data_IF_154510002032
#
_entry.id   IF_154510002032
#
_cell.length_a   1.000
_cell.length_b   1.000
_cell.length_c   1.000
_cell.angle_alpha   90.00
_cell.angle_beta   90.00
_cell.angle_gamma   90.00
#
_symmetry.space_group_name_H-M   'P 1'
#
loop_
_entity.id
_entity.type
_entity.pdbx_description
1 polymer ?
#
# COMPACT_ATOMS: atom_id res chain seq x y z
N UNK A 1 22.03 -10.29 -11.92
CA UNK A 1 21.01 -10.23 -12.72
C UNK A 1 19.70 -11.08 -11.99
N UNK A 2 18.47 -10.02 -11.98
CA UNK A 2 17.13 -10.20 -11.19
C UNK A 2 16.80 -11.06 -12.29
N UNK A 3 16.51 -12.33 -12.08
CA UNK A 3 15.76 -13.03 -13.22
C UNK A 3 14.27 -13.11 -13.31
N UNK A 4 13.64 -12.94 -13.90
CA UNK A 4 12.63 -12.36 -13.89
C UNK A 4 11.66 -14.21 -14.58
N UNK A 5 10.54 -14.49 -13.57
CA UNK A 5 9.93 -15.59 -14.14
C UNK A 5 8.68 -15.25 -14.97
N UNK A 6 8.81 -15.64 -16.30
CA UNK A 6 7.59 -15.79 -16.88
C UNK A 6 5.86 -15.96 -16.36
N UNK A 7 6.37 -16.67 -15.48
CA UNK A 7 4.67 -17.25 -14.78
C UNK A 7 4.48 -16.50 -13.66
N UNK A 8 5.00 -15.26 -13.21
CA UNK A 8 4.84 -14.25 -12.16
C UNK A 8 4.28 -13.03 -12.24
N UNK A 9 3.29 -12.47 -11.45
CA UNK A 9 2.63 -11.49 -11.90
C UNK A 9 3.51 -10.20 -11.03
N UNK A 10 3.76 -9.55 -11.55
CA UNK A 10 4.73 -8.11 -11.14
C UNK A 10 3.72 -6.67 -11.12
N UNK A 11 3.50 -6.21 -10.07
CA UNK A 11 2.87 -4.69 -9.83
C UNK A 11 1.83 -4.90 -9.06
N UNK A 12 1.22 -3.62 -8.55
CA UNK A 12 1.64 -3.00 -8.43
C UNK A 12 2.25 -1.97 -7.54
N UNK A 13 2.90 -0.64 -7.71
CA UNK A 13 3.20 -0.15 -6.68
C UNK A 13 2.27 0.92 -6.07
N UNK A 14 2.62 0.59 -4.37
CA UNK A 14 1.63 1.34 -3.38
C UNK A 14 2.70 2.32 -2.61
N UNK A 15 2.40 3.61 -2.50
CA UNK A 15 3.09 4.02 -1.45
C UNK A 15 1.95 4.91 -0.17
N UNK A 16 2.43 5.05 0.90
CA UNK A 16 1.79 6.38 1.12
C UNK A 16 2.64 7.27 2.08
N UNK A 17 2.12 8.10 2.49
CA UNK A 17 2.87 9.63 3.02
C UNK A 17 1.76 9.95 4.05
N UNK A 18 2.28 9.93 5.22
CA UNK A 18 2.01 10.97 6.16
C UNK A 18 2.33 11.86 6.77
N UNK A 19 2.27 12.98 6.77
CA UNK A 19 2.83 14.44 6.56
C UNK A 19 1.70 15.56 7.31
N UNK A 20 2.09 16.48 8.00
CA UNK A 20 0.86 17.56 8.48
C UNK A 20 -0.47 17.12 8.95
N UNK A 21 -1.29 17.77 8.26
CA UNK A 21 -2.48 17.12 8.61
C UNK A 21 -3.13 16.08 7.72
N UNK A 22 -1.88 15.50 7.06
CA UNK A 22 -2.65 14.84 5.84
C UNK A 22 -2.30 13.11 6.03
N UNK A 23 -3.01 12.23 5.01
CA UNK A 23 -1.99 10.97 4.99
C UNK A 23 -2.62 10.62 3.43
N UNK A 24 -1.46 10.08 2.53
CA UNK A 24 -2.02 9.92 0.96
C UNK A 24 -1.32 8.63 0.71
N UNK A 25 -2.62 7.55 0.00
CA UNK A 25 -1.82 6.69 -0.37
C UNK A 25 -2.24 6.73 -1.96
N UNK A 26 -0.63 6.72 -2.83
CA UNK A 26 -0.58 6.58 -4.27
C UNK A 26 -0.29 5.19 -4.35
N UNK A 27 -0.72 4.77 -5.99
CA UNK A 27 -0.54 3.43 -6.63
C UNK A 27 -0.37 3.66 -8.09
N UNK A 28 0.26 2.94 -8.66
CA UNK A 28 0.40 2.86 -10.16
C UNK A 28 -0.96 2.07 -10.75
N UNK A 29 -0.64 1.75 -11.90
CA UNK A 29 -2.18 0.81 -12.28
C UNK A 29 -1.75 -0.15 -13.23
N UNK A 30 0.54 -0.61 -13.44
CA UNK A 30 0.46 -1.45 -14.15
C UNK A 30 0.67 -2.59 -13.45
N UNK A 31 0.08 -3.78 -14.23
CA UNK A 31 0.32 -5.22 -13.62
C UNK A 31 1.23 -5.92 -15.10
N UNK A 32 2.05 -6.78 -14.86
CA UNK A 32 2.80 -7.27 -15.91
C UNK A 32 2.75 -8.86 -15.73
N UNK A 33 2.87 -9.97 -16.48
CA UNK A 33 3.55 -11.40 -16.24
C UNK A 33 4.31 -11.17 -17.09
N UNK A 34 5.55 -11.64 -15.92
CA UNK A 34 7.09 -12.05 -16.82
C UNK A 34 7.40 -10.41 -16.95
N UNK A 35 7.78 -10.26 -18.63
CA UNK A 35 8.04 -9.09 -19.03
C UNK A 35 7.29 -8.41 -19.49
N UNK A 36 5.72 -8.73 -19.72
CA UNK A 36 4.67 -8.48 -20.67
C UNK A 36 3.92 -7.89 -19.87
N UNK A 37 3.33 -6.54 -20.36
CA UNK A 37 2.56 -5.60 -19.38
C UNK A 37 0.60 -6.12 -19.49
N UNK A 38 0.28 -6.64 -18.97
CA UNK A 38 -1.26 -7.29 -19.11
C UNK A 38 -1.95 -5.28 -19.14
N UNK A 39 -2.18 -4.90 -18.43
CA UNK A 39 -2.96 -3.75 -17.87
C UNK A 39 -2.03 -2.39 -17.07
N UNK A 40 -2.56 -1.66 -18.03
CA UNK A 40 -1.36 -0.23 -17.13
C UNK A 40 -2.74 0.79 -16.05
N UNK A 41 -3.78 0.01 -16.12
CA UNK A 41 -4.91 0.97 -15.17
C UNK A 41 -5.48 0.15 -14.28
N UNK A 42 -4.85 -0.86 -13.67
CA UNK A 42 -5.44 -1.03 -11.99
C UNK A 42 -5.89 -0.26 -11.26
N UNK A 43 -6.82 -0.58 -10.63
CA UNK A 43 -6.82 0.25 -9.22
C UNK A 43 -6.75 -1.10 -7.73
N UNK A 44 -5.70 -0.47 -7.20
CA UNK A 44 -5.48 -1.12 -6.06
C UNK A 44 -5.79 -0.47 -4.62
N UNK A 45 -5.98 0.60 -4.83
CA UNK A 45 -6.36 1.41 -3.53
C UNK A 45 -7.91 1.63 -3.19
N UNK A 46 -8.43 1.20 -2.24
CA UNK A 46 -9.10 0.81 -1.56
C UNK A 46 -9.81 1.94 -0.51
N UNK A 47 -11.31 2.40 -0.32
CA UNK A 47 -11.79 3.13 0.86
C UNK A 47 -12.22 1.88 1.88
N UNK A 48 -12.01 2.38 3.22
CA UNK A 48 -12.94 1.14 3.74
C UNK A 48 -14.05 2.20 5.05
N UNK A 49 -14.36 1.71 5.85
CA UNK A 49 -15.34 2.27 7.08
C UNK A 49 -15.87 3.57 6.71
N UNK A 50 -16.76 3.88 5.49
CA UNK A 50 -17.33 4.82 5.08
C UNK A 50 -16.31 6.04 4.37
N UNK A 51 -15.15 5.77 4.21
CA UNK A 51 -14.30 6.40 3.80
C UNK A 51 -13.09 7.32 4.97
N UNK A 52 -13.12 6.48 5.74
CA UNK A 52 -12.50 6.46 7.48
C UNK A 52 -10.95 5.80 7.25
N UNK A 53 -11.02 4.93 6.26
CA UNK A 53 -9.46 3.75 6.32
C UNK A 53 -9.57 4.29 4.78
N UNK A 54 -8.10 4.42 4.18
CA UNK A 54 -7.54 4.07 3.10
C UNK A 54 -6.45 2.54 3.20
N UNK A 55 -6.49 1.42 2.34
CA UNK A 55 -5.83 0.19 1.95
C UNK A 55 -5.57 0.14 0.84
N UNK A 56 -4.18 -0.13 0.57
CA UNK A 56 -3.79 -0.03 -0.44
C UNK A 56 -2.96 -1.61 -0.40
N UNK A 57 -2.82 -2.59 -1.57
CA UNK A 57 -1.95 -3.82 -1.62
C UNK A 57 -1.01 -4.20 -2.83
N UNK A 58 -0.51 -4.65 -2.89
CA UNK A 58 0.52 -5.78 -3.82
C UNK A 58 0.48 -6.98 -3.76
N UNK A 59 0.20 -7.39 -5.22
CA UNK A 59 -0.28 -9.29 -4.76
C UNK A 59 -1.37 -9.35 -5.82
N UNK A 60 -2.13 -10.74 -5.71
CA UNK A 60 -2.79 -11.13 -6.71
C UNK A 60 -4.41 -10.23 -6.31
N UNK A 61 -5.08 -9.37 -7.08
CA UNK A 61 -6.97 -9.15 -6.48
C UNK A 61 -7.35 -9.80 -5.67
N UNK A 62 -7.22 -11.50 -6.11
CA UNK A 62 -8.60 -12.14 -5.18
C UNK A 62 -8.13 -12.15 -4.11
N UNK A 63 -6.43 -12.55 -3.18
CA UNK A 63 -5.69 -12.30 -2.13
C UNK A 63 -6.40 -10.71 -1.62
N UNK A 64 -6.27 -9.80 -2.32
CA UNK A 64 -6.91 -8.84 -1.69
C UNK A 64 -7.90 -8.46 -1.34
N UNK A 65 -9.07 -8.95 -1.72
CA UNK A 65 -10.36 -9.21 -1.70
C UNK A 65 -10.48 -9.45 -0.69
N UNK A 66 -9.93 -10.78 -0.51
CA UNK A 66 -9.95 -11.93 0.62
C UNK A 66 -9.48 -11.09 1.65
N UNK A 67 -8.77 -10.61 1.74
CA UNK A 67 -7.71 -9.93 3.07
C UNK A 67 -8.71 -8.59 3.29
N UNK A 68 -9.35 -7.50 2.71
CA UNK A 68 -9.96 -6.70 2.81
C UNK A 68 -11.39 -7.03 3.39
N UNK A 69 -12.43 -8.48 2.90
CA UNK A 69 -13.08 -8.82 3.27
C UNK A 69 -13.38 -8.89 5.07
N UNK A 70 -11.83 -9.88 4.98
CA UNK A 70 -11.92 -10.00 6.56
C UNK A 70 -11.06 -8.74 6.85
N UNK A 71 -10.71 -7.67 6.79
CA UNK A 71 -9.98 -6.57 7.30
C UNK A 71 -11.68 -5.81 8.12
N UNK A 72 -12.64 -5.67 7.12
CA UNK A 72 -13.45 -5.04 7.43
C UNK A 72 -14.53 -5.62 8.61
N UNK A 73 -14.53 -7.43 8.77
CA UNK A 73 -15.19 -7.60 9.34
C UNK A 73 -14.60 -7.77 10.98
N UNK A 74 -12.81 -7.49 10.82
CA UNK A 74 -12.24 -7.09 12.16
C UNK A 74 -12.79 -5.65 12.23
N UNK A 75 -12.69 -4.64 11.53
CA UNK A 75 -13.07 -3.15 12.06
C UNK A 75 -14.34 -3.04 12.33
N UNK A 76 -15.40 -3.60 12.15
CA UNK A 76 -16.66 -4.01 12.39
C UNK A 76 -16.52 -4.40 14.17
N UNK A 77 -16.11 -5.08 14.65
CA UNK A 77 -15.60 -5.95 15.42
C UNK A 77 -15.10 -5.05 16.52
N UNK A 78 -13.87 -4.34 16.02
CA UNK A 78 -13.01 -3.60 16.91
C UNK A 78 -13.45 -1.79 16.54
N UNK A 79 -14.33 -1.16 16.68
CA UNK A 79 -14.72 0.89 15.80
C UNK A 79 -13.84 1.07 16.72
N UNK A 80 -12.92 1.67 15.38
CA UNK A 80 -12.24 3.22 15.74
C UNK A 80 -10.70 2.67 16.46
N UNK A 81 -10.16 1.51 16.27
CA UNK A 81 -9.26 0.26 16.44
C UNK A 81 -8.61 -0.01 15.19
N UNK A 82 -7.84 1.09 14.77
CA UNK A 82 -7.21 -0.09 13.39
C UNK A 82 -6.15 -0.95 13.84
N UNK A 83 -5.03 -0.09 14.89
CA UNK A 83 -4.14 -1.35 14.62
C UNK A 83 -4.51 -2.89 15.55
N UNK A 84 -5.76 -2.54 16.13
CA UNK A 84 -6.03 -3.68 16.68
C UNK A 84 -6.55 -4.47 15.79
N UNK A 85 -7.47 -3.59 14.74
CA UNK A 85 -8.13 -4.74 13.95
C UNK A 85 -7.01 -5.23 12.70
N UNK A 86 -5.92 -4.76 12.58
CA UNK A 86 -4.92 -5.00 11.68
C UNK A 86 -3.71 -6.17 12.61
N UNK A 87 -3.93 -5.85 13.72
CA UNK A 87 -3.28 -7.25 14.45
C UNK A 87 -3.69 -8.55 14.50
N UNK A 88 -5.28 -8.44 14.45
CA UNK A 88 -6.32 -9.60 14.86
C UNK A 88 -6.34 -10.48 13.17
N UNK A 89 -6.59 -9.27 12.20
CA UNK A 89 -6.52 -9.74 10.88
C UNK A 89 -4.87 -10.44 11.06
N UNK A 90 -3.76 -9.68 11.30
CA UNK A 90 -2.10 -10.98 10.98
C UNK A 90 -2.00 -11.60 11.54
N UNK A 91 -2.97 -12.09 12.36
CA UNK A 91 -2.79 -13.16 13.25
C UNK A 91 -3.78 -14.21 12.45
N UNK A 92 -4.76 -13.92 11.96
CA UNK A 92 -5.77 -15.19 10.94
C UNK A 92 -4.84 -15.35 9.56
N UNK A 93 -4.19 -13.90 9.27
CA UNK A 93 -3.85 -14.39 8.09
C UNK A 93 -2.04 -15.69 8.47
N UNK A 94 -1.64 -15.65 9.58
CA UNK A 94 -0.65 -16.43 10.20
C UNK A 94 -1.05 -17.70 10.41
N UNK A 95 -2.16 -17.90 10.81
CA UNK A 95 -3.07 -18.76 11.72
C UNK A 95 -3.89 -19.85 10.27
N UNK A 96 -4.56 -19.20 9.78
CA UNK A 96 -5.11 -19.49 8.34
C UNK A 96 -4.40 -20.95 7.34
N UNK A 97 -5.08 -21.56 6.94
CA UNK A 97 -3.45 -23.06 6.36
C UNK A 97 -4.11 -21.89 4.56
N UNK A 98 -4.74 -21.47 4.57
CA UNK A 98 -5.37 -20.61 3.14
C UNK A 98 -4.73 -19.83 2.79
N UNK A 99 -4.94 -18.47 3.78
CA UNK A 99 -4.47 -17.21 3.97
C UNK A 99 -2.97 -17.19 3.95
N UNK A 100 -2.17 -17.81 4.46
CA UNK A 100 -0.46 -17.87 4.68
C UNK A 100 -0.15 -18.22 3.48
N UNK A 101 -0.61 -19.04 2.79
CA UNK A 101 -0.31 -18.83 0.53
C UNK A 101 -0.16 -17.70 -0.17
N UNK A 102 -0.59 -16.57 0.68
CA UNK A 102 -1.17 -15.30 -0.19
C UNK A 102 0.35 -14.65 0.14
N UNK A 103 1.01 -14.49 -0.82
CA UNK A 103 2.07 -13.62 -1.10
C UNK A 103 1.96 -12.20 -0.72
N UNK A 104 1.09 -11.39 -0.83
CA UNK A 104 0.16 -9.99 -0.51
C UNK A 104 1.25 -9.29 0.21
N UNK A 105 1.28 -7.81 0.20
CA UNK A 105 1.27 -7.02 1.35
C UNK A 105 0.22 -6.11 1.30
N UNK A 106 -0.33 -5.73 2.67
CA UNK A 106 -1.34 -4.47 2.66
C UNK A 106 -0.70 -2.76 3.35
N UNK A 107 -1.13 -1.94 3.06
CA UNK A 107 -0.65 -0.70 3.34
C UNK A 107 -2.11 -0.26 3.97
N UNK A 108 -2.51 -0.51 5.19
CA UNK A 108 -3.72 0.64 5.83
C UNK A 108 -3.42 1.84 6.61
N UNK A 109 -3.97 2.56 6.17
CA UNK A 109 -3.87 3.93 6.98
C UNK A 109 -5.45 4.49 7.44
N UNK A 110 -5.40 5.12 8.68
CA UNK A 110 -6.43 5.97 9.39
C UNK A 110 -5.75 7.73 9.21
N UNK A 111 -6.51 8.07 9.98
CA UNK A 111 -6.63 9.42 10.15
C UNK A 111 -5.32 9.57 11.37
N UNK A 112 -5.06 8.37 12.09
CA UNK A 112 -3.92 8.42 13.49
C UNK A 112 -2.72 7.47 12.88
N UNK A 113 -2.71 6.60 12.42
CA UNK A 113 -1.83 5.62 12.28
C UNK A 113 -1.68 5.17 10.84
N UNK A 114 -0.37 4.80 10.36
CA UNK A 114 -0.20 3.95 9.06
C UNK A 114 0.53 2.84 9.29
N UNK A 115 -0.23 1.24 8.84
CA UNK A 115 0.02 -0.18 8.94
C UNK A 115 0.68 -0.40 7.73
N UNK A 116 1.72 -1.08 7.87
CA UNK A 116 1.85 -2.75 7.00
C UNK A 116 1.48 -3.70 7.47
N UNK A 117 1.09 -4.31 6.47
CA UNK A 117 0.67 -5.60 7.19
C UNK A 117 0.97 -7.06 6.22
N UNK A 118 1.57 -7.74 6.76
CA UNK A 118 2.08 -8.81 5.57
C UNK A 118 1.67 -11.11 5.92
N UNK A 119 1.52 -11.86 5.07
CA UNK A 119 1.40 -13.02 5.33
C UNK A 119 2.16 -13.47 6.49
N UNK A 120 3.37 -13.38 6.93
CA UNK A 120 4.40 -13.62 7.62
C UNK A 120 3.78 -13.66 9.20
N UNK A 121 2.69 -12.50 9.14
CA UNK A 121 1.84 -12.05 10.48
C UNK A 121 2.15 -10.71 10.85
N UNK A 122 3.26 -9.70 10.42
CA UNK A 122 3.92 -8.72 10.60
C UNK A 122 2.93 -7.31 10.71
N UNK A 123 3.17 -6.73 11.72
CA UNK A 123 2.25 -5.37 11.80
C UNK A 123 3.51 -4.10 12.15
N UNK A 124 3.22 -3.16 10.92
CA UNK A 124 4.77 -2.80 10.92
C UNK A 124 4.31 -1.21 10.72
N UNK A 125 4.50 -0.21 11.43
CA UNK A 125 4.79 1.26 11.52
C UNK A 125 5.47 2.09 11.42
N UNK A 126 5.85 2.81 10.82
CA UNK A 126 7.17 3.02 10.14
C UNK A 126 7.73 4.42 11.09
N UNK A 127 8.77 4.62 11.78
CA UNK A 127 8.61 6.02 12.29
C UNK A 127 8.93 7.25 11.63
N UNK A 128 9.01 7.16 10.02
CA UNK A 128 8.75 8.86 9.27
C UNK A 128 7.39 8.54 8.64
N UNK A 129 6.82 7.81 8.70
CA UNK A 129 5.16 8.26 8.52
C UNK A 129 5.49 7.57 6.77
N UNK A 130 6.49 7.10 6.34
CA UNK A 130 6.17 6.49 4.84
C UNK A 130 6.23 4.96 4.87
N UNK A 131 5.94 4.69 4.03
CA UNK A 131 5.19 3.28 3.47
C UNK A 131 5.37 3.09 2.13
N UNK A 132 6.09 1.65 1.57
CA UNK A 132 6.05 1.46 0.09
C UNK A 132 5.80 0.28 0.58
N UNK A 133 4.87 -0.88 -0.48
CA UNK A 133 5.19 -1.87 -1.31
C UNK A 133 5.01 -2.22 -3.10
N UNK A 134 5.65 -3.34 -3.15
CA UNK A 134 5.03 -3.63 -4.58
C UNK A 134 6.52 -4.03 -5.50
N UNK A 135 6.86 -3.81 -6.38
CA UNK A 135 7.82 -4.06 -7.44
C UNK A 135 8.52 -2.91 -7.48
N UNK A 136 7.93 -1.14 -7.73
CA UNK A 136 8.70 0.29 -7.57
C UNK A 136 8.55 0.31 -6.11
N UNK A 137 8.63 -0.21 -4.83
CA UNK A 137 8.02 0.34 -3.59
C UNK A 137 9.50 0.44 -3.09
N UNK A 138 10.71 0.22 -3.23
CA UNK A 138 11.94 0.93 -2.58
C UNK A 138 12.14 2.10 -3.49
N UNK A 139 11.99 2.16 -4.53
CA UNK A 139 12.25 3.68 -5.43
C UNK A 139 11.10 4.63 -4.95
N UNK A 140 9.94 4.25 -4.75
CA UNK A 140 9.02 5.58 -4.14
C UNK A 140 9.42 5.47 -3.13
N UNK A 141 9.94 4.53 -1.69
CA UNK A 141 10.16 5.32 -0.77
C UNK A 141 10.97 6.10 -0.62
N UNK A 142 12.63 5.29 -1.29
CA UNK A 142 13.67 6.29 -0.87
C UNK A 142 13.55 8.03 -1.93
N UNK A 143 12.25 8.06 -2.86
CA UNK A 143 12.46 9.37 -3.28
C UNK A 143 11.68 9.99 -2.96
N UNK A 144 10.69 9.73 -1.69
CA UNK A 144 9.56 10.30 -1.48
C UNK A 144 10.39 10.68 0.41
N UNK A 145 11.54 10.03 1.07
CA UNK A 145 12.22 9.76 1.58
C UNK A 145 12.75 11.36 1.54
N UNK A 146 13.64 11.19 0.66
CA UNK A 146 14.25 12.41 -0.06
C UNK A 146 13.51 13.97 0.20
N UNK A 147 12.18 13.44 -0.51
CA UNK A 147 11.24 14.90 -1.05
C UNK A 147 10.78 15.41 0.39
N UNK A 148 10.56 14.11 1.25
CA UNK A 148 10.16 14.83 2.62
C UNK A 148 10.89 15.56 3.60
N UNK A 149 11.90 16.12 3.10
CA UNK A 149 12.79 16.84 3.83
C UNK A 149 12.26 18.34 3.13
N UNK A 150 11.99 18.29 2.08
CA UNK A 150 11.92 19.72 1.62
C UNK A 150 10.37 20.35 2.49
N UNK A 151 10.25 21.03 2.73
CA UNK A 151 9.24 21.66 4.49
C UNK A 151 7.84 22.38 3.04
N UNK A 152 8.03 22.50 2.00
CA UNK A 152 7.39 23.50 0.93
C UNK A 152 6.56 22.30 0.26
N UNK A 153 6.99 21.07 0.29
CA UNK A 153 5.85 20.08 -0.17
C UNK A 153 5.15 19.36 0.48
N UNK A 154 3.89 19.44 0.00
CA UNK A 154 2.64 18.65 0.57
C UNK A 154 2.84 17.16 0.36
N UNK A 155 2.02 16.55 1.21
CA UNK A 155 1.72 14.87 0.96
C UNK A 155 1.82 14.15 0.10
N UNK A 156 0.38 15.24 -0.67
CA UNK A 156 0.24 14.94 -2.22
C UNK A 156 1.46 14.80 -2.96
N UNK A 157 2.12 16.11 -3.02
CA UNK A 157 2.88 16.31 -4.09
C UNK A 157 4.10 15.60 -4.20
N UNK A 158 4.38 15.10 -2.94
CA UNK A 158 5.33 13.87 -2.68
C UNK A 158 5.09 12.62 -3.09
N UNK A 159 3.71 12.19 -3.07
CA UNK A 159 3.48 10.87 -3.57
C UNK A 159 3.13 10.97 -5.06
N UNK A 160 2.80 11.63 -5.87
CA UNK A 160 3.02 12.07 -6.84
C UNK A 160 4.63 11.82 -7.48
N UNK A 161 5.49 12.81 -6.56
CA UNK A 161 6.39 12.76 -7.59
C UNK A 161 7.19 11.90 -7.11
N UNK A 162 6.97 10.94 -6.16
CA UNK A 162 7.87 9.81 -5.81
C UNK A 162 7.43 8.59 -6.56
N UNK A 163 6.30 8.64 -6.94
CA UNK A 163 5.91 7.81 -7.94
C UNK A 163 5.89 7.95 -9.63
N UNK A 164 6.16 8.89 -9.64
CA UNK A 164 6.98 9.45 -10.97
C UNK A 164 8.33 8.68 -11.29
N UNK A 165 9.14 9.23 -10.02
CA UNK A 165 10.77 8.77 -9.89
C UNK A 165 10.78 7.36 -9.79
N UNK A 166 9.84 6.53 -9.53
CA UNK A 166 9.20 5.10 -9.09
C UNK A 166 9.35 4.50 -10.81
N UNK A 167 8.14 5.13 -11.49
CA UNK A 167 7.66 4.71 -12.43
C UNK A 167 8.53 5.27 -13.68
N UNK A 168 9.86 5.98 -13.40
CA UNK A 168 10.74 6.37 -14.52
C UNK A 168 11.97 4.89 -14.48
N UNK A 169 12.41 4.52 -13.11
CA UNK A 169 13.48 3.16 -12.57
C UNK A 169 12.40 2.03 -12.89
N UNK A 170 11.72 1.84 -12.73
CA UNK A 170 10.79 0.25 -12.09
C UNK A 170 9.83 0.06 -13.52
N UNK A 171 10.59 -0.76 -13.83
CA UNK A 171 9.86 -1.43 -15.31
C UNK A 171 8.85 -1.67 -14.61
N UNK A 172 8.13 -2.20 -13.77
CA UNK A 172 7.25 -2.88 -13.53
C UNK A 172 5.69 -1.57 -12.91
N UNK A 173 6.35 -0.52 -13.04
CA UNK A 173 5.81 0.59 -12.70
C UNK A 173 5.58 1.38 -13.43
N UNK A 174 3.95 2.15 -13.64
CA UNK A 174 3.97 3.42 -14.56
C UNK A 174 3.85 4.34 -14.32
N UNK A 175 3.27 5.84 -15.19
CA UNK A 175 3.05 6.73 -14.90
C UNK A 175 1.23 6.86 -14.98
N UNK A 176 0.90 5.98 -14.63
CA UNK A 176 -1.23 6.35 -14.63
C UNK A 176 -0.91 5.81 -13.08
N UNK A 177 -0.67 7.19 -12.21
CA UNK A 177 -0.98 6.92 -10.84
C UNK A 177 -2.40 7.80 -10.41
N UNK A 178 -2.74 6.76 -9.47
CA UNK A 178 -3.85 7.26 -8.74
C UNK A 178 -3.61 7.77 -7.39
N UNK A 179 -4.34 8.85 -6.67
CA UNK A 179 -3.70 8.96 -5.04
C UNK A 179 -5.17 8.88 -4.26
N UNK A 180 -5.44 8.58 -2.93
CA UNK A 180 -6.74 8.78 -2.30
C UNK A 180 -6.11 9.55 -0.85
N UNK A 181 -7.04 10.24 -0.08
CA UNK A 181 -6.33 10.67 0.60
C UNK A 181 -7.40 11.04 1.73
N UNK A 182 -6.58 11.31 3.46
CA UNK A 182 -7.29 11.21 4.00
C UNK A 182 -7.47 12.56 4.93
N UNK A 183 -7.69 13.76 5.73
CA UNK A 183 -7.44 14.55 6.63
C UNK A 183 -7.08 13.97 8.06
N UNK A 184 -5.73 14.44 8.28
CA UNK A 184 -5.58 12.99 10.16
C UNK A 184 -5.71 14.24 11.62
N UNK A 185 -6.24 13.49 12.12
CA UNK A 185 -5.85 14.12 13.76
C UNK A 185 -4.76 15.27 13.57
N UNK A 186 -5.09 16.54 14.09
CA UNK A 186 -3.28 16.99 14.74
C UNK A 186 -3.20 16.45 15.65
N UNK A 187 -2.19 15.81 15.72
CA UNK A 187 -0.98 15.60 16.84
C UNK A 187 -0.64 16.87 17.47
#
# INVERSE_FOLDING_TARGET
>A
MIKHDPHTIYGTTILSIRKGNQVVIAGDGQVSLGDTVMKGSARKIRTLNDGAILAGFAGATADAFTLLERLEAKLDMHPNQLTRACVELAKDWRTDKYLRQLQAMMIVVDKDVSLILSGNGDVIEPDDGILAIGSGGNYALAAARALSKQKSLSAEKIAKQAMEIAADICVYTNHNIILESLTTSSK
#
